data_IF_786394777146
#
_entry.id   IF_786394777146
#
_cell.length_a   1.000
_cell.length_b   1.000
_cell.length_c   1.000
_cell.angle_alpha   90.00
_cell.angle_beta   90.00
_cell.angle_gamma   90.00
#
_symmetry.space_group_name_H-M   'P 1'
#
loop_
_entity.id
_entity.type
_entity.pdbx_description
1 polymer ?
#
# COMPACT_ATOMS: atom_id res chain seq x y z
N UNK A 1 -0.85 -54.85 56.23
CA UNK A 1 0.08 -56.10 57.12
C UNK A 1 1.15 -55.55 57.02
N UNK A 2 2.29 -55.10 58.51
CA UNK A 2 3.00 -54.88 58.76
C UNK A 2 4.12 -53.85 57.97
N UNK A 3 4.73 -52.59 58.30
CA UNK A 3 5.17 -52.35 59.45
C UNK A 3 7.18 -51.74 58.85
N UNK A 4 7.34 -50.58 59.48
CA UNK A 4 8.88 -50.52 59.72
C UNK A 4 9.81 -49.85 58.57
N UNK A 5 10.24 -49.18 58.50
CA UNK A 5 10.96 -48.41 59.62
C UNK A 5 11.82 -47.09 59.32
N UNK A 6 11.82 -46.01 59.76
CA UNK A 6 13.11 -44.66 60.09
C UNK A 6 14.56 -45.33 60.32
N UNK A 7 14.86 -44.29 59.74
CA UNK A 7 16.72 -43.83 60.05
C UNK A 7 16.63 -42.32 59.66
N UNK A 8 17.07 -42.07 60.91
CA UNK A 8 17.90 -40.26 60.91
C UNK A 8 18.98 -40.52 60.49
N UNK A 9 19.79 -39.72 59.44
CA UNK A 9 21.23 -39.33 59.57
C UNK A 9 21.35 -37.50 59.22
N UNK A 10 21.36 -36.79 60.15
CA UNK A 10 21.65 -35.76 60.09
C UNK A 10 23.09 -35.33 59.93
N UNK A 11 23.73 -34.52 58.56
CA UNK A 11 25.05 -34.17 58.55
C UNK A 11 25.12 -32.71 59.22
N UNK A 12 25.31 -32.01 60.22
CA UNK A 12 25.55 -30.86 60.65
C UNK A 12 27.02 -30.25 60.14
N UNK A 13 26.88 -29.08 59.06
CA UNK A 13 27.82 -28.68 58.05
C UNK A 13 28.01 -27.68 59.32
N UNK A 14 29.33 -27.58 59.94
CA UNK A 14 29.35 -25.91 60.88
C UNK A 14 30.41 -25.31 59.15
N UNK A 15 29.81 -24.09 59.49
CA UNK A 15 30.11 -23.37 58.26
C UNK A 15 30.91 -22.06 59.19
N UNK A 16 32.10 -21.84 59.09
CA UNK A 16 32.35 -20.74 59.73
C UNK A 16 32.65 -19.78 58.82
N UNK A 17 31.86 -18.34 59.01
CA UNK A 17 31.97 -17.21 58.60
C UNK A 17 32.63 -16.42 58.66
N UNK A 18 33.70 -16.06 58.58
CA UNK A 18 34.30 -14.68 58.17
C UNK A 18 33.66 -13.80 57.99
N UNK A 19 33.23 -12.86 58.59
CA UNK A 19 33.03 -11.24 58.21
C UNK A 19 33.96 -10.92 56.73
N UNK A 20 33.57 -10.67 55.71
CA UNK A 20 33.97 -10.13 54.84
C UNK A 20 33.62 -8.69 54.97
N UNK A 21 34.09 -7.94 55.64
CA UNK A 21 33.91 -6.66 55.18
C UNK A 21 34.00 -5.66 53.70
N UNK A 22 32.87 -5.58 52.94
CA UNK A 22 32.93 -5.05 51.75
C UNK A 22 32.82 -3.44 51.82
N UNK A 23 33.35 -2.79 51.67
CA UNK A 23 34.03 -1.44 51.61
C UNK A 23 33.05 -1.17 49.88
N UNK A 24 32.15 -0.90 50.40
CA UNK A 24 31.53 -0.29 48.77
C UNK A 24 31.43 1.43 49.06
N UNK A 25 31.74 2.19 47.96
CA UNK A 25 31.93 3.41 48.04
C UNK A 25 30.89 3.76 48.52
N UNK A 26 30.79 5.12 49.58
CA UNK A 26 29.84 5.28 49.85
C UNK A 26 29.56 6.83 49.32
N UNK A 27 28.01 6.26 48.35
CA UNK A 27 27.44 6.84 47.54
C UNK A 27 26.32 7.32 48.53
N UNK A 28 25.93 8.50 48.79
CA UNK A 28 24.44 8.84 49.47
C UNK A 28 23.40 7.51 48.50
N UNK A 29 22.29 7.00 49.16
CA UNK A 29 21.35 6.34 48.66
C UNK A 29 20.68 7.27 48.61
N UNK A 30 20.43 7.63 47.42
CA UNK A 30 18.61 9.09 47.07
C UNK A 30 17.83 7.76 46.09
N UNK A 31 16.80 7.93 46.38
CA UNK A 31 15.58 7.69 45.64
C UNK A 31 15.78 7.68 44.32
N UNK A 32 15.47 6.45 43.62
CA UNK A 32 15.25 6.76 41.70
C UNK A 32 14.28 7.84 41.13
N UNK A 33 14.73 9.27 40.65
CA UNK A 33 13.89 9.90 40.03
C UNK A 33 13.40 9.51 38.84
N UNK A 34 12.34 9.59 37.93
CA UNK A 34 12.40 9.73 36.79
C UNK A 34 13.15 9.75 35.62
N UNK A 35 14.12 10.89 35.80
CA UNK A 35 15.27 10.87 35.30
C UNK A 35 16.38 9.96 35.23
N UNK A 36 16.43 9.20 36.36
CA UNK A 36 17.08 8.03 36.82
C UNK A 36 16.50 6.60 35.69
N UNK A 37 15.27 6.56 35.66
CA UNK A 37 14.41 5.84 34.74
C UNK A 37 15.13 5.79 33.59
N UNK A 38 14.70 6.94 32.95
CA UNK A 38 14.73 7.76 31.67
C UNK A 38 16.60 7.27 30.96
N UNK A 39 17.14 7.97 31.86
CA UNK A 39 18.99 7.79 31.78
C UNK A 39 18.76 5.93 31.86
N UNK A 40 18.17 5.58 32.31
CA UNK A 40 18.70 3.38 32.33
C UNK A 40 17.98 3.24 31.00
N UNK A 41 16.62 3.73 30.92
CA UNK A 41 15.78 2.94 29.72
C UNK A 41 16.99 3.40 27.98
N UNK A 42 18.14 4.66 27.85
CA UNK A 42 18.54 4.72 27.21
C UNK A 42 20.31 4.34 27.17
N UNK A 43 20.54 3.62 28.25
CA UNK A 43 21.26 2.90 28.43
C UNK A 43 21.34 1.26 27.68
N UNK A 44 19.71 0.85 27.78
CA UNK A 44 19.51 -0.15 27.61
C UNK A 44 19.20 -0.24 25.97
N UNK A 45 19.35 0.66 25.34
CA UNK A 45 19.13 1.10 24.01
C UNK A 45 20.76 1.36 23.43
N UNK A 46 21.91 1.16 24.04
CA UNK A 46 22.53 1.19 23.47
C UNK A 46 22.72 0.47 22.29
N UNK A 47 23.33 0.76 20.46
CA UNK A 47 23.35 -0.04 19.89
C UNK A 47 24.47 -0.81 19.65
N UNK A 48 24.46 -1.96 19.40
CA UNK A 48 25.73 -2.94 19.81
C UNK A 48 26.62 -2.68 18.74
N UNK A 49 27.68 -2.06 19.04
CA UNK A 49 28.59 -1.98 18.41
C UNK A 49 29.06 -2.80 17.31
N UNK A 50 29.01 -2.66 16.14
CA UNK A 50 29.45 -3.88 15.17
C UNK A 50 31.36 -4.63 15.25
N UNK A 51 30.95 -5.94 15.66
CA UNK A 51 32.16 -6.36 16.04
C UNK A 51 32.97 -6.19 14.86
N UNK A 52 34.42 -5.98 15.79
CA UNK A 52 35.47 -5.43 14.82
C UNK A 52 35.61 -6.49 13.46
N UNK A 53 35.08 -8.02 13.65
CA UNK A 53 35.61 -8.75 12.38
C UNK A 53 34.72 -8.52 11.87
N UNK A 54 33.54 -7.78 11.81
CA UNK A 54 33.04 -7.32 10.21
C UNK A 54 33.28 -5.73 9.50
N UNK A 55 34.48 -5.36 10.31
CA UNK A 55 35.37 -3.99 9.78
C UNK A 55 36.07 -4.81 8.82
N UNK A 56 35.74 -5.09 7.42
CA UNK A 56 36.89 -5.30 6.45
C UNK A 56 37.50 -4.55 6.45
N UNK A 57 38.45 -3.79 6.76
CA UNK A 57 39.87 -2.92 6.10
C UNK A 57 40.40 -3.47 5.79
N UNK A 58 41.58 -2.90 4.71
CA UNK A 58 40.69 -1.53 4.52
C UNK A 58 39.72 -1.78 3.74
N UNK A 59 38.85 -0.55 4.12
CA UNK A 59 37.03 -0.54 3.66
C UNK A 59 37.64 0.25 1.93
N UNK A 60 37.43 -1.02 1.61
CA UNK A 60 37.75 -1.11 -0.27
C UNK A 60 35.78 -0.64 -0.83
N UNK A 61 36.32 0.77 -0.88
CA UNK A 61 35.01 1.11 -1.58
C UNK A 61 35.44 0.79 -2.95
N UNK A 62 33.91 -0.09 -3.31
CA UNK A 62 33.73 -0.21 -4.31
C UNK A 62 33.56 1.16 -5.54
N UNK A 63 34.61 1.64 -5.69
CA UNK A 63 34.18 2.86 -6.85
C UNK A 63 33.56 2.51 -8.54
N UNK A 64 33.59 1.12 -8.82
CA UNK A 64 33.45 0.83 -9.89
C UNK A 64 31.45 0.69 -10.06
N UNK A 65 31.19 1.49 -11.21
CA UNK A 65 29.57 1.58 -11.31
C UNK A 65 28.58 0.79 -11.32
N UNK A 66 27.77 0.34 -10.34
CA UNK A 66 27.09 -1.17 -10.49
C UNK A 66 26.87 -1.44 -12.12
N UNK A 67 27.38 -3.01 -12.01
CA UNK A 67 26.64 -3.36 -13.36
C UNK A 67 25.16 -3.93 -13.64
N UNK A 68 24.29 -3.63 -12.48
CA UNK A 68 22.99 -3.78 -12.29
C UNK A 68 22.33 -2.64 -11.45
N UNK A 69 21.95 -1.90 -11.98
CA UNK A 69 21.21 -0.33 -11.43
C UNK A 69 19.37 -1.07 -11.33
N UNK A 70 19.14 -0.76 -10.41
CA UNK A 70 18.02 -1.26 -9.90
C UNK A 70 16.68 -0.39 -10.80
N UNK A 71 16.35 -0.80 -12.30
CA UNK A 71 15.37 0.28 -13.09
C UNK A 71 14.06 0.06 -12.08
N UNK A 72 13.29 1.73 -11.78
CA UNK A 72 12.08 1.49 -11.27
C UNK A 72 11.41 0.67 -12.04
N UNK A 73 10.83 -0.40 -12.07
CA UNK A 73 9.69 -0.77 -12.46
C UNK A 73 8.17 -0.07 -12.38
N UNK A 74 7.71 0.34 -13.83
CA UNK A 74 6.19 0.95 -13.53
C UNK A 74 5.51 -0.11 -12.36
N UNK A 75 5.07 0.11 -11.44
CA UNK A 75 3.43 -0.69 -11.25
C UNK A 75 2.12 -0.90 -12.23
N UNK A 76 2.16 -2.21 -12.62
CA UNK A 76 1.16 -2.39 -12.77
C UNK A 76 -0.15 -2.94 -11.65
N UNK A 77 -0.45 -2.29 -11.57
CA UNK A 77 -1.58 -2.74 -10.07
C UNK A 77 -2.27 -4.06 -10.80
N UNK A 78 -2.87 -5.01 -9.65
CA UNK A 78 -3.26 -6.22 -9.87
C UNK A 78 -4.57 -5.61 -10.49
N UNK A 79 -5.58 -6.08 -11.00
CA UNK A 79 -6.34 -5.15 -11.64
C UNK A 79 -7.14 -7.03 -12.06
N UNK A 80 -8.70 -6.77 -11.15
CA UNK A 80 -9.64 -8.60 -11.43
C UNK A 80 -9.67 -9.08 -12.81
N UNK A 81 -9.51 -8.23 -14.11
CA UNK A 81 -9.35 -8.71 -15.37
C UNK A 81 -7.93 -9.44 -16.04
N UNK A 82 -6.79 -9.57 -14.66
CA UNK A 82 -5.63 -10.02 -15.07
C UNK A 82 -5.49 -11.81 -15.49
N UNK A 83 -6.47 -12.17 -15.15
CA UNK A 83 -7.27 -13.49 -15.98
C UNK A 83 -7.03 -13.65 -17.56
N UNK A 84 -7.30 -12.43 -17.86
CA UNK A 84 -7.62 -12.71 -19.52
C UNK A 84 -6.18 -12.04 -20.01
N UNK A 85 -5.70 -12.73 -21.08
CA UNK A 85 -4.32 -12.57 -21.66
C UNK A 85 -3.84 -11.13 -22.10
N UNK A 86 -5.23 -10.63 -22.77
CA UNK A 86 -4.97 -8.96 -23.32
C UNK A 86 -5.28 -7.77 -22.23
N UNK A 87 -5.29 -7.97 -21.08
CA UNK A 87 -5.92 -7.19 -20.30
C UNK A 87 -4.89 -6.05 -19.30
N UNK A 88 -3.12 -6.83 -19.71
CA UNK A 88 -2.54 -6.06 -19.51
C UNK A 88 -2.31 -4.55 -19.78
N UNK A 89 -2.71 -4.16 -21.41
CA UNK A 89 -3.03 -2.94 -22.23
C UNK A 89 -3.88 -2.51 -21.61
N UNK A 90 -5.24 -3.06 -21.16
CA UNK A 90 -5.83 -2.09 -19.85
C UNK A 90 -5.99 -1.80 -18.92
N UNK A 91 -4.91 -2.42 -18.17
CA UNK A 91 -4.38 -1.68 -16.72
C UNK A 91 -3.59 -0.46 -16.96
N UNK A 92 -2.89 -0.46 -18.21
CA UNK A 92 -1.55 0.24 -18.54
C UNK A 92 -2.25 1.63 -18.95
N UNK A 93 -3.55 1.41 -20.21
CA UNK A 93 -4.33 2.37 -20.52
C UNK A 93 -5.02 3.19 -19.26
N UNK A 94 -5.74 2.61 -18.54
CA UNK A 94 -6.17 3.33 -17.53
C UNK A 94 -5.80 4.03 -16.64
N UNK A 95 -3.94 3.61 -15.65
CA UNK A 95 -3.40 4.14 -15.39
C UNK A 95 -2.84 5.15 -15.44
N UNK A 96 -2.94 5.66 -17.71
CA UNK A 96 -2.19 6.78 -18.29
C UNK A 96 -3.54 7.45 -18.68
N UNK A 97 -4.65 6.75 -18.28
CA UNK A 97 -5.93 7.59 -18.77
C UNK A 97 -5.64 8.24 -17.41
N UNK A 98 -5.69 7.75 -16.02
CA UNK A 98 -6.14 8.76 -14.99
C UNK A 98 -4.96 9.91 -14.61
N UNK A 99 -3.43 9.31 -15.16
CA UNK A 99 -2.18 10.46 -14.74
C UNK A 99 -2.86 11.59 -15.60
N UNK A 100 -3.74 11.12 -16.87
CA UNK A 100 -3.53 12.28 -17.93
C UNK A 100 -4.83 13.43 -17.67
N UNK A 101 -5.53 12.73 -17.39
CA UNK A 101 -7.11 13.06 -17.21
C UNK A 101 -7.79 12.88 -16.20
N UNK A 102 -7.90 12.11 -14.82
CA UNK A 102 -8.16 11.71 -13.76
C UNK A 102 -7.82 12.39 -12.66
N UNK A 103 -7.13 13.85 -12.41
CA UNK A 103 -6.41 14.09 -11.69
C UNK A 103 -7.30 14.47 -10.68
N UNK A 104 -8.93 15.06 -10.66
CA UNK A 104 -9.99 15.37 -9.97
C UNK A 104 -10.28 14.14 -8.76
N UNK A 105 -10.39 12.69 -10.03
CA UNK A 105 -10.47 11.44 -9.29
C UNK A 105 -9.27 10.80 -8.43
N UNK A 106 -7.91 10.61 -8.93
CA UNK A 106 -6.86 11.05 -7.91
C UNK A 106 -7.03 11.20 -6.79
N UNK A 107 -7.35 12.66 -6.79
CA UNK A 107 -7.22 13.56 -5.22
C UNK A 107 -8.00 13.44 -4.58
N UNK A 108 -9.36 13.21 -4.99
CA UNK A 108 -10.36 12.88 -3.88
C UNK A 108 -10.07 11.80 -3.46
N UNK A 109 -10.62 11.98 -1.76
CA UNK A 109 -10.90 10.49 -0.92
C UNK A 109 -12.40 10.41 -0.66
N UNK A 110 -13.24 9.74 -1.71
CA UNK A 110 -14.51 9.71 -1.19
C UNK A 110 -14.80 9.10 0.32
N UNK A 111 -16.02 9.85 0.96
CA UNK A 111 -16.39 9.48 1.95
C UNK A 111 -16.68 8.49 2.98
N UNK A 112 -16.64 7.45 1.65
CA UNK A 112 -17.22 5.58 1.40
C UNK A 112 -15.55 5.02 1.18
N UNK A 113 -14.33 5.72 1.23
CA UNK A 113 -13.31 5.08 1.14
C UNK A 113 -12.96 3.71 1.98
N UNK A 114 -13.32 4.20 2.98
CA UNK A 114 -12.45 3.35 4.10
C UNK A 114 -13.42 1.74 3.77
N UNK A 115 -14.62 1.28 3.34
CA UNK A 115 -15.15 0.29 2.65
C UNK A 115 -14.68 -0.29 1.51
N UNK A 116 -13.33 0.39 0.77
CA UNK A 116 -13.29 0.11 -0.44
C UNK A 116 -11.91 -0.14 -0.36
N UNK A 117 -10.82 0.98 0.53
CA UNK A 117 -9.31 0.77 0.29
C UNK A 117 -8.86 1.38 1.59
N UNK A 118 -9.10 0.59 2.74
CA UNK A 118 -8.55 1.65 3.73
C UNK A 118 -7.28 1.96 3.88
N UNK A 119 -6.00 1.81 3.34
CA UNK A 119 -5.20 2.40 2.93
C UNK A 119 -5.11 3.52 1.84
N UNK A 120 -6.23 4.44 1.47
CA UNK A 120 -6.20 5.06 0.19
C UNK A 120 -6.26 6.38 0.84
N UNK A 121 -6.47 7.10 1.96
CA UNK A 121 -5.91 8.20 2.29
C UNK A 121 -4.40 8.68 2.29
N UNK A 122 -3.83 7.68 2.75
CA UNK A 122 -2.50 7.89 3.20
C UNK A 122 -1.66 7.29 1.44
N UNK A 123 -2.25 6.97 0.40
CA UNK A 123 -1.48 6.46 -0.63
C UNK A 123 -1.19 7.78 -1.72
N UNK A 124 -0.06 7.27 -2.02
CA UNK A 124 0.22 8.41 -3.51
C UNK A 124 -0.33 8.62 -4.43
N UNK A 125 -0.22 9.52 -5.13
CA UNK A 125 -0.70 9.61 -6.42
C UNK A 125 -0.70 8.04 -7.59
N UNK A 126 -0.21 7.20 -7.42
CA UNK A 126 0.07 6.41 -8.21
C UNK A 126 -1.17 5.27 -7.87
N UNK A 127 -0.93 5.40 -6.32
CA UNK A 127 -1.33 4.25 -5.66
C UNK A 127 -3.23 4.26 -5.83
N UNK A 128 -3.68 5.44 -5.92
CA UNK A 128 -5.01 6.04 -5.55
C UNK A 128 -5.37 5.56 -7.09
N UNK A 129 -4.26 5.52 -7.76
CA UNK A 129 -4.97 5.42 -9.75
C UNK A 129 -4.80 3.36 -9.49
N UNK A 130 -3.61 2.91 -9.08
CA UNK A 130 -4.05 1.88 -8.73
C UNK A 130 -5.65 0.87 -8.29
N UNK A 131 -5.93 1.92 -7.10
CA UNK A 131 -7.07 1.69 -6.81
C UNK A 131 -8.37 1.69 -7.39
N UNK A 132 -8.06 3.13 -8.31
CA UNK A 132 -9.50 3.08 -9.41
C UNK A 132 -9.50 1.92 -10.60
N UNK A 133 -8.33 1.55 -11.31
CA UNK A 133 -7.94 0.29 -12.10
C UNK A 133 -8.57 -0.83 -11.13
N UNK A 134 -8.46 -0.77 -10.05
CA UNK A 134 -8.88 -1.86 -9.51
C UNK A 134 -10.19 -2.14 -9.26
N UNK A 135 -10.83 -1.10 -9.17
CA UNK A 135 -12.14 -0.28 -8.79
C UNK A 135 -13.07 -0.84 -10.22
N UNK A 136 -12.58 -0.27 -11.39
CA UNK A 136 -12.85 -0.15 -12.49
C UNK A 136 -13.18 -2.27 -13.09
N UNK A 137 -12.08 -2.38 -12.76
CA UNK A 137 -11.40 -4.03 -12.99
C UNK A 137 -12.49 -4.98 -12.05
N UNK A 138 -12.95 -5.05 -11.06
CA UNK A 138 -14.19 -5.36 -10.25
C UNK A 138 -15.35 -4.89 -10.91
N UNK A 139 -15.70 -4.04 -11.48
CA UNK A 139 -16.95 -3.34 -12.11
C UNK A 139 -17.12 -4.19 -13.49
N UNK A 140 -16.03 -4.36 -14.00
CA UNK A 140 -15.92 -4.63 -15.43
C UNK A 140 -16.64 -6.58 -15.48
N UNK A 141 -16.72 -7.26 -14.54
CA UNK A 141 -17.10 -8.30 -13.97
C UNK A 141 -18.96 -8.09 -14.04
N UNK A 142 -19.05 -7.10 -13.86
CA UNK A 142 -20.70 -7.11 -13.44
C UNK A 142 -21.53 -6.53 -14.24
N UNK A 143 -20.70 -5.72 -14.87
CA UNK A 143 -21.02 -5.00 -16.42
C UNK A 143 -21.51 -5.81 -17.18
N UNK A 144 -20.26 -6.81 -17.89
CA UNK A 144 -19.62 -6.83 -19.38
C UNK A 144 -19.07 -8.18 -19.16
N UNK A 145 -18.92 -9.18 -17.94
CA UNK A 145 -18.02 -9.99 -18.13
C UNK A 145 -16.72 -10.00 -18.87
N UNK A 146 -15.89 -8.99 -18.25
CA UNK A 146 -14.47 -8.74 -18.74
C UNK A 146 -14.67 -8.68 -20.39
N UNK A 147 -15.73 -8.57 -21.06
CA UNK A 147 -16.14 -8.58 -22.45
C UNK A 147 -16.08 -7.34 -22.88
N UNK A 148 -15.13 -6.71 -23.76
CA UNK A 148 -14.99 -5.46 -24.55
C UNK A 148 -15.76 -5.54 -25.62
N UNK A 149 -16.52 -6.70 -26.08
CA UNK A 149 -16.82 -6.57 -27.13
C UNK A 149 -18.68 -6.29 -27.07
N UNK A 150 -19.14 -6.81 -25.52
CA UNK A 150 -20.16 -6.58 -24.79
C UNK A 150 -21.27 -5.51 -25.15
N UNK A 151 -22.24 -5.97 -25.89
CA UNK A 151 -23.49 -4.83 -25.86
C UNK A 151 -24.23 -5.40 -25.44
N UNK A 152 -25.01 -4.12 -24.45
CA UNK A 152 -26.35 -4.50 -23.25
C UNK A 152 -26.93 -3.43 -23.23
N UNK A 153 -28.47 -3.51 -22.96
CA UNK A 153 -29.46 -2.73 -22.83
C UNK A 153 -30.35 -2.75 -24.09
N UNK A 154 -30.36 -3.68 -24.64
CA UNK A 154 -31.12 -3.58 -26.00
C UNK A 154 -30.53 -3.54 -27.47
N UNK A 155 -28.83 -2.92 -27.04
CA UNK A 155 -28.20 -2.79 -27.82
C UNK A 155 -27.86 -1.56 -28.06
N UNK A 156 -27.59 -0.47 -26.50
CA UNK A 156 -27.65 0.67 -26.41
C UNK A 156 -26.00 1.06 -25.58
N UNK A 157 -25.63 0.35 -24.65
CA UNK A 157 -24.60 0.26 -23.86
C UNK A 157 -23.63 -1.02 -24.39
N UNK A 158 -21.89 -0.11 -24.37
CA UNK A 158 -21.13 -0.55 -25.29
C UNK A 158 -20.05 -0.38 -24.32
N UNK A 159 -19.09 -2.05 -24.50
CA UNK A 159 -17.49 -2.35 -24.01
C UNK A 159 -17.90 -2.91 -22.40
N UNK A 160 -16.44 -2.35 -22.00
CA UNK A 160 -16.14 -3.28 -20.49
C UNK A 160 -17.18 -2.82 -19.49
N UNK A 161 -16.96 -1.20 -19.29
CA UNK A 161 -18.10 -0.77 -18.13
C UNK A 161 -19.72 -0.38 -18.97
N UNK A 162 -20.31 -0.75 -20.32
CA UNK A 162 -21.37 -0.54 -20.43
C UNK A 162 -21.26 1.23 -21.23
N UNK A 163 -20.97 1.66 -21.56
CA UNK A 163 -21.18 3.19 -21.53
C UNK A 163 -22.17 3.35 -22.93
N UNK A 164 -22.77 4.11 -22.25
CA UNK A 164 -24.07 4.68 -23.71
C UNK A 164 -23.29 6.19 -24.59
N UNK A 165 -23.43 5.69 -26.18
CA UNK A 165 -22.49 6.84 -26.87
C UNK A 165 -22.88 8.47 -26.78
N UNK A 166 -23.99 8.43 -26.05
CA UNK A 166 -24.31 10.12 -25.87
C UNK A 166 -23.99 10.46 -25.02
N UNK A 167 -24.07 9.56 -23.74
CA UNK A 167 -23.65 9.98 -22.20
C UNK A 167 -21.67 10.49 -22.99
N UNK A 168 -21.27 9.34 -23.75
CA UNK A 168 -20.00 9.79 -23.81
C UNK A 168 -19.40 11.03 -24.36
N UNK A 169 -19.97 11.66 -25.91
CA UNK A 169 -20.41 12.72 -26.52
C UNK A 169 -20.58 13.81 -25.50
N UNK A 170 -21.11 13.59 -24.55
CA UNK A 170 -21.70 14.62 -23.26
C UNK A 170 -20.23 15.32 -22.39
N UNK A 171 -19.86 13.64 -22.26
CA UNK A 171 -18.54 13.71 -21.08
C UNK A 171 -17.00 14.47 -22.35
N UNK A 172 -17.23 14.41 -23.27
CA UNK A 172 -15.76 14.84 -24.15
C UNK A 172 -14.98 13.46 -24.25
N UNK A 173 -15.49 12.50 -24.34
CA UNK A 173 -14.79 11.02 -25.02
C UNK A 173 -14.14 11.07 -25.86
N UNK A 174 -13.02 10.34 -26.51
CA UNK A 174 -12.31 9.98 -27.38
C UNK A 174 -13.56 9.29 -28.52
N UNK A 175 -13.95 8.20 -27.74
CA UNK A 175 -14.64 7.21 -28.22
C UNK A 175 -16.16 7.70 -28.30
N UNK A 176 -16.87 8.28 -29.15
CA UNK A 176 -18.19 8.45 -29.29
C UNK A 176 -19.52 7.75 -29.49
N UNK A 177 -18.83 6.74 -30.32
CA UNK A 177 -19.69 5.92 -30.98
C UNK A 177 -19.75 4.28 -30.38
N UNK A 178 -20.72 3.37 -30.76
CA UNK A 178 -20.77 2.16 -29.93
C UNK A 178 -19.92 0.88 -30.28
N UNK A 179 -19.19 1.46 -31.56
CA UNK A 179 -18.05 0.36 -31.91
C UNK A 179 -17.01 1.15 -31.56
N UNK A 180 -16.51 2.00 -30.97
CA UNK A 180 -15.42 3.01 -30.74
C UNK A 180 -15.25 2.23 -29.19
N UNK A 181 -16.69 2.34 -28.63
CA UNK A 181 -16.40 2.02 -27.08
C UNK A 181 -16.28 0.72 -26.93
N UNK A 182 -15.93 -0.43 -27.86
CA UNK A 182 -15.73 -1.44 -28.08
C UNK A 182 -14.42 -1.78 -27.89
N UNK A 183 -13.68 -0.66 -27.71
CA UNK A 183 -12.27 -0.44 -27.20
C UNK A 183 -11.94 -0.70 -26.04
N UNK A 184 -11.38 -1.73 -25.62
CA UNK A 184 -11.62 -1.64 -24.00
C UNK A 184 -10.41 -0.22 -23.59
N UNK A 185 -9.72 0.02 -24.28
CA UNK A 185 -9.11 1.56 -23.65
C UNK A 185 -9.51 2.70 -23.36
N UNK A 186 -10.25 3.18 -24.94
CA UNK A 186 -11.07 4.22 -24.72
C UNK A 186 -12.06 3.67 -24.19
N UNK A 187 -12.59 2.71 -23.86
CA UNK A 187 -14.08 2.88 -23.30
C UNK A 187 -13.53 2.95 -21.41
N UNK A 188 -12.25 2.28 -21.16
CA UNK A 188 -11.80 2.85 -19.57
C UNK A 188 -11.36 4.33 -19.59
N UNK A 189 -11.07 4.84 -20.55
CA UNK A 189 -10.47 5.93 -20.40
C UNK A 189 -11.40 7.22 -20.68
N UNK A 190 -12.76 6.61 -21.11
CA UNK A 190 -14.21 7.45 -20.71
C UNK A 190 -14.97 7.18 -19.44
N UNK A 191 -14.69 5.75 -19.44
CA UNK A 191 -15.63 5.76 -17.70
C UNK A 191 -14.32 6.80 -16.75
N UNK A 192 -12.97 6.72 -16.67
CA UNK A 192 -12.02 7.63 -15.42
C UNK A 192 -12.85 8.72 -16.14
N UNK A 193 -12.80 9.30 -17.34
CA UNK A 193 -13.42 11.05 -17.17
C UNK A 193 -15.07 11.06 -16.73
N UNK A 194 -16.12 10.15 -16.66
CA UNK A 194 -17.63 10.10 -16.02
C UNK A 194 -16.89 10.45 -14.51
N UNK A 195 -16.24 9.46 -14.00
CA UNK A 195 -15.69 9.42 -13.06
C UNK A 195 -15.30 10.60 -12.36
N UNK A 196 -14.17 10.89 -13.35
CA UNK A 196 -13.45 12.56 -12.94
C UNK A 196 -14.60 13.35 -12.44
N UNK A 197 -15.85 13.52 -13.07
CA UNK A 197 -17.15 14.37 -12.56
C UNK A 197 -17.67 14.00 -11.57
N UNK A 198 -18.11 13.03 -11.37
CA UNK A 198 -19.01 12.27 -10.50
C UNK A 198 -18.87 12.17 -9.29
N UNK A 199 -17.97 11.28 -8.89
CA UNK A 199 -16.78 10.95 -7.48
C UNK A 199 -16.51 12.05 -7.04
N UNK A 200 -15.68 13.62 -7.77
CA UNK A 200 -14.98 14.39 -7.13
C UNK A 200 -17.08 14.99 -6.57
N UNK A 201 -17.92 15.72 -7.56
CA UNK A 201 -19.32 16.01 -7.26
C UNK A 201 -20.04 15.54 -6.13
N UNK A 202 -19.94 14.23 -5.50
CA UNK A 202 -20.84 13.82 -4.68
C UNK A 202 -19.67 13.18 -3.88
N UNK A 203 -18.76 13.41 -3.60
CA UNK A 203 -17.55 12.69 -2.78
C UNK A 203 -18.08 11.50 -2.63
N UNK A 204 -18.16 10.33 -3.41
CA UNK A 204 -18.88 8.81 -2.93
C UNK A 204 -18.20 7.93 -3.90
N UNK A 205 -17.67 7.31 -4.07
CA UNK A 205 -17.97 5.66 -4.80
C UNK A 205 -19.62 5.21 -5.08
N UNK A 206 -19.80 4.80 -3.66
CA UNK A 206 -21.49 3.97 -4.09
C UNK A 206 -22.07 4.38 -2.41
N UNK A 207 -22.89 5.55 -2.64
CA UNK A 207 -23.37 5.88 -1.48
C UNK A 207 -25.13 6.39 -1.93
N UNK A 208 -26.09 6.13 -0.79
CA UNK A 208 -27.39 6.16 -1.10
C UNK A 208 -27.95 7.14 -0.08
N UNK A 209 -28.16 8.32 -0.39
CA UNK A 209 -28.75 9.57 0.31
C UNK A 209 -30.12 10.24 0.08
N UNK A 210 -30.73 9.32 -0.75
CA UNK A 210 -31.91 10.02 -1.17
C UNK A 210 -31.65 10.01 -2.79
N UNK A 211 -30.72 10.35 -3.34
CA UNK A 211 -30.11 9.58 -4.89
C UNK A 211 -28.67 8.66 -4.63
N UNK A 212 -28.56 7.97 -5.30
CA UNK A 212 -26.75 8.07 -5.50
C UNK A 212 -26.27 8.86 -6.36
N UNK A 213 -24.91 8.38 -5.93
CA UNK A 213 -23.93 9.21 -5.76
C UNK A 213 -22.65 8.34 -6.03
N UNK A 214 -21.60 9.47 -6.64
CA UNK A 214 -20.62 8.74 -7.31
C UNK A 214 -20.35 8.12 -8.35
N UNK A 215 -19.49 7.08 -7.97
CA UNK A 215 -19.95 5.67 -9.53
C UNK A 215 -21.27 4.96 -9.18
N UNK A 216 -21.69 5.09 -8.22
CA UNK A 216 -23.39 4.47 -8.33
C UNK A 216 -24.60 5.47 -9.25
N UNK A 217 -24.25 6.85 -9.20
CA UNK A 217 -24.93 7.49 -9.88
C UNK A 217 -25.00 7.14 -11.64
N UNK A 218 -24.05 6.47 -12.33
CA UNK A 218 -23.49 6.00 -13.55
C UNK A 218 -24.24 4.61 -13.92
N UNK A 219 -23.36 4.13 -12.72
CA UNK A 219 -23.45 2.27 -12.83
C UNK A 219 -24.22 1.47 -12.15
N UNK A 220 -24.93 0.37 -13.00
CA UNK A 220 -26.04 -0.06 -12.05
C UNK A 220 -25.67 -0.87 -11.42
N UNK A 221 -24.13 -2.32 -11.68
CA UNK A 221 -23.92 -2.88 -10.18
C UNK A 221 -23.94 -2.16 -8.82
N UNK A 222 -23.60 -0.74 -9.22
CA UNK A 222 -22.78 0.03 -7.63
C UNK A 222 -24.39 0.88 -7.02
N UNK A 223 -25.79 -0.19 -7.15
CA UNK A 223 -26.46 0.41 -6.83
C UNK A 223 -27.09 -0.89 -5.70
N UNK A 224 -26.24 -2.18 -6.45
CA UNK A 224 -26.54 -3.23 -5.66
C UNK A 224 -25.78 -3.80 -4.68
N UNK A 225 -26.35 -3.99 -3.63
CA UNK A 225 -25.31 -4.14 -2.46
C UNK A 225 -24.88 -5.32 -2.38
N UNK A 226 -24.86 -6.21 -2.95
CA UNK A 226 -24.35 -8.01 -3.10
C UNK A 226 -23.30 -7.44 -4.32
N UNK A 227 -23.63 -6.82 -5.23
CA UNK A 227 -22.06 -6.10 -6.17
C UNK A 227 -21.05 -5.30 -5.42
N UNK A 228 -21.56 -4.60 -5.00
CA UNK A 228 -21.22 -3.84 -4.17
C UNK A 228 -19.79 -4.32 -3.17
N UNK A 229 -20.24 -5.12 -2.26
CA UNK A 229 -20.12 -6.08 -1.49
C UNK A 229 -18.73 -6.99 -1.87
N UNK A 230 -18.66 -7.72 -3.37
CA UNK A 230 -17.99 -8.13 -3.84
C UNK A 230 -16.59 -7.66 -4.17
N UNK A 231 -17.31 -6.29 -4.94
CA UNK A 231 -16.10 -5.36 -6.12
C UNK A 231 -15.39 -4.91 -4.51
N UNK A 232 -15.51 -4.43 -3.72
CA UNK A 232 -15.13 -4.10 -2.38
C UNK A 232 -14.45 -4.77 -1.56
N UNK A 233 -15.19 -6.04 -1.46
CA UNK A 233 -13.83 -7.07 -0.68
C UNK A 233 -13.12 -7.41 -1.83
N UNK A 234 -13.24 -7.29 -2.84
CA UNK A 234 -11.75 -7.76 -4.12
C UNK A 234 -11.19 -6.21 -3.81
N UNK A 235 -11.07 -5.23 -3.72
CA UNK A 235 -10.40 -3.51 -3.59
C UNK A 235 -9.57 -4.18 -2.43
N UNK A 236 -9.98 -4.35 -1.23
CA UNK A 236 -9.77 -4.33 0.07
C UNK A 236 -8.50 -4.94 0.22
N UNK A 237 -8.63 -6.36 -0.53
CA UNK A 237 -7.81 -7.56 -0.36
C UNK A 237 -6.21 -7.37 -0.98
N UNK A 238 -6.36 -6.28 -2.06
CA UNK A 238 -4.97 -5.70 -2.85
C UNK A 238 -3.96 -5.12 -2.47
N UNK A 239 -2.36 -5.29 -2.25
CA UNK A 239 -1.80 -4.55 -1.73
C UNK A 239 -1.61 -3.17 -1.64
N UNK A 240 -2.01 -2.14 -2.48
CA UNK A 240 -2.45 -0.89 -2.96
C UNK A 240 -3.55 -0.28 -1.79
N UNK A 241 -4.31 -1.09 -1.35
CA UNK A 241 -5.56 -0.76 0.03
C UNK A 241 -5.16 -1.02 1.22
N UNK A 242 -3.82 -1.91 1.75
CA UNK A 242 -3.60 -2.30 2.92
C UNK A 242 -2.44 -0.58 3.75
N UNK A 243 -3.56 -0.56 4.95
CA UNK A 243 -2.77 0.41 6.05
C UNK A 243 -1.41 1.23 5.46
N UNK A 244 -0.37 -0.14 5.91
CA UNK A 244 0.97 -0.28 6.12
C UNK A 244 1.48 -0.21 4.57
N UNK A 245 0.86 -0.29 3.46
CA UNK A 245 1.46 -0.54 2.24
C UNK A 245 2.57 0.98 1.93
N UNK A 246 1.67 1.87 2.19
CA UNK A 246 2.78 3.02 2.31
C UNK A 246 3.99 3.34 2.91
N UNK A 247 4.01 2.95 4.35
CA UNK A 247 4.79 2.82 5.11
C UNK A 247 6.02 1.60 4.54
N UNK A 248 5.52 0.56 4.14
CA UNK A 248 6.28 -0.54 3.31
C UNK A 248 6.65 -0.34 2.40
N UNK A 249 6.72 1.25 1.49
CA UNK A 249 7.32 1.97 0.31
C UNK A 249 8.13 2.81 0.62
N UNK A 250 7.40 3.58 1.71
CA UNK A 250 8.49 4.72 2.45
C UNK A 250 9.91 3.94 3.14
N UNK A 251 9.60 2.91 3.50
CA UNK A 251 11.19 1.94 4.08
C UNK A 251 11.70 1.42 2.63
N UNK A 252 11.63 1.07 1.40
CA UNK A 252 12.07 1.09 0.32
C UNK A 252 13.60 1.47 0.50
N UNK A 253 14.64 1.35 -0.10
CA UNK A 253 15.68 2.11 -0.42
C UNK A 253 15.36 3.09 -1.69
N UNK A 254 15.66 4.37 -1.33
CA UNK A 254 15.72 5.22 -2.95
C UNK A 254 16.75 4.90 -3.66
N UNK A 255 17.00 4.90 -4.87
CA UNK A 255 18.03 4.80 -5.72
C UNK A 255 19.53 6.34 -5.92
N UNK A 256 20.49 5.82 -5.47
CA UNK A 256 21.24 6.35 -5.11
C UNK A 256 21.39 7.33 -6.09
N UNK A 257 21.49 9.24 -6.20
CA UNK A 257 21.45 9.87 -7.20
C UNK A 257 22.71 9.49 -8.09
N UNK A 258 22.19 9.70 -9.61
CA UNK A 258 23.58 9.56 -9.98
C UNK A 258 24.60 10.49 -10.59
N UNK A 259 24.54 11.47 -10.06
CA UNK A 259 25.53 12.57 -9.48
C UNK A 259 26.38 12.09 -8.20
N UNK A 260 27.19 11.54 -8.57
CA UNK A 260 28.26 11.56 -6.96
C UNK A 260 29.23 12.95 -7.58
N UNK A 261 29.15 13.41 -6.94
CA UNK A 261 30.01 14.59 -6.74
C UNK A 261 31.17 13.84 -6.65
N UNK A 262 32.23 14.13 -7.58
CA UNK A 262 33.37 13.67 -7.30
C UNK A 262 33.79 15.18 -6.08
N UNK A 263 34.09 14.03 -4.83
CA UNK A 263 34.54 14.96 -4.24
C UNK A 263 36.55 14.98 -4.71
N UNK A 264 36.59 15.58 -5.18
CA UNK A 264 37.88 16.25 -5.57
C UNK A 264 38.82 16.69 -4.11
N UNK A 265 39.28 15.36 -3.50
CA UNK A 265 40.51 15.75 -2.87
C UNK A 265 41.71 16.50 -3.67
N UNK A 266 41.60 17.42 -3.67
CA UNK A 266 42.69 18.70 -4.34
C UNK A 266 43.47 19.27 -3.40
N UNK A 267 44.78 19.10 -2.89
CA UNK A 267 45.37 19.87 -2.49
C UNK A 267 45.18 19.92 -0.87
N UNK A 268 46.37 19.08 -0.24
CA UNK A 268 47.44 19.29 0.59
C UNK A 268 48.48 18.06 -0.30
N UNK A 269 49.61 18.92 -0.61
CA UNK A 269 51.04 19.62 -0.87
C UNK A 269 51.08 20.64 -2.12
#
# INVERSE_FOLDING_TARGET
>A
MKWYRAILGGIVALGLALPVAAEGPGGEMRPLLRADAAALRLAEHRPRLRPAYMLRYPVRIETRPPVLRPIPRPLIPRARWDHRGDSQSWTWAAMSALAGHGDRLEQTVPRDIDNWCPGYAANGPRERRAFWVGMMSALSKHESTYRPEAVGGGGLWFGLLQIYPDTAQRYGCRARTGTALKDPEDNLACAIRIMNVTVPRDNAIAVHDGRWRGVAADWGPMTNRAKIADMAAWTRAQEYCRPDHAVARSLRPIPRPTDSPVLSTMNLD
#
